data_IF_373585319272
#
_entry.id   IF_373585319272
#
_cell.length_a   1.000
_cell.length_b   1.000
_cell.length_c   1.000
_cell.angle_alpha   90.00
_cell.angle_beta   90.00
_cell.angle_gamma   90.00
#
_symmetry.space_group_name_H-M   'P 1'
#
loop_
_entity.id
_entity.type
_entity.pdbx_description
1 polymer ?
#
# COMPACT_ATOMS: atom_id res chain seq x y z
N UNK A 1 26.12 -11.64 3.16
CA UNK A 1 24.22 -11.58 2.25
C UNK A 1 24.01 -10.48 1.86
N UNK A 2 24.09 -10.33 0.74
CA UNK A 2 23.28 -9.15 -0.07
C UNK A 2 21.79 -8.87 0.78
N UNK A 3 21.38 -8.05 1.22
CA UNK A 3 20.02 -7.85 1.89
C UNK A 3 19.16 -7.78 0.48
N UNK A 4 18.39 -8.67 0.02
CA UNK A 4 17.39 -8.73 -0.77
C UNK A 4 16.98 -7.36 -0.74
N UNK A 5 17.22 -6.63 -1.65
CA UNK A 5 16.11 -5.30 -2.02
C UNK A 5 15.20 -5.40 -2.94
N UNK A 6 13.92 -5.23 -2.16
CA UNK A 6 12.90 -5.08 -2.79
C UNK A 6 12.27 -4.17 -3.74
N UNK A 7 13.47 -3.30 -4.25
CA UNK A 7 13.04 -2.08 -5.47
C UNK A 7 12.61 -2.49 -6.72
N UNK A 8 12.45 -3.27 -6.93
CA UNK A 8 11.10 -3.99 -7.78
C UNK A 8 9.94 -2.95 -7.06
N UNK A 9 9.30 -3.37 -6.09
CA UNK A 9 8.16 -2.77 -5.34
C UNK A 9 8.22 -1.06 -5.61
N UNK A 10 9.35 -0.48 -4.77
CA UNK A 10 9.54 1.26 -5.20
C UNK A 10 9.81 1.38 -6.63
N UNK A 11 9.84 0.87 -7.20
CA UNK A 11 9.84 0.82 -8.78
C UNK A 11 8.28 1.39 -9.28
N UNK A 12 7.33 0.05 -9.52
CA UNK A 12 6.46 0.15 -9.36
C UNK A 12 5.32 1.19 -8.75
N UNK A 13 5.78 1.63 -7.71
CA UNK A 13 4.64 2.70 -6.97
C UNK A 13 4.87 3.18 -8.50
N UNK A 14 5.61 3.94 -8.67
CA UNK A 14 5.18 5.37 -10.62
C UNK A 14 4.63 4.96 -11.17
N UNK A 15 4.26 3.78 -11.71
CA UNK A 15 3.27 3.05 -12.75
C UNK A 15 2.43 3.22 -12.02
N UNK A 16 1.71 3.12 -10.85
CA UNK A 16 1.06 2.52 -10.09
C UNK A 16 0.46 3.63 -9.57
N UNK A 17 1.06 4.88 -9.16
CA UNK A 17 0.79 6.09 -9.29
C UNK A 17 -0.20 7.00 -10.70
N UNK A 18 0.99 6.66 -11.55
CA UNK A 18 0.26 7.33 -12.83
C UNK A 18 -1.29 6.54 -13.13
N UNK A 19 -1.19 5.17 -13.15
CA UNK A 19 -2.01 4.93 -13.44
C UNK A 19 -3.47 5.05 -12.49
N UNK A 20 -3.45 5.77 -11.27
CA UNK A 20 -4.13 6.55 -10.23
C UNK A 20 -4.49 7.62 -11.24
N UNK A 21 -3.69 8.63 -11.37
CA UNK A 21 -3.70 9.52 -11.66
C UNK A 21 -4.81 9.39 -13.58
N UNK A 22 -4.45 8.52 -13.87
CA UNK A 22 -4.98 7.88 -15.08
C UNK A 22 -6.74 8.13 -15.04
N UNK A 23 -6.81 6.90 -14.31
CA UNK A 23 -8.43 6.79 -13.56
C UNK A 23 -9.25 8.37 -13.72
N UNK A 24 -8.55 9.24 -12.92
CA UNK A 24 -8.98 10.55 -12.19
C UNK A 24 -8.98 11.11 -13.93
N UNK A 25 -8.33 11.30 -14.91
CA UNK A 25 -8.34 12.45 -15.76
C UNK A 25 -8.26 11.46 -16.56
N UNK A 26 -8.95 9.95 -17.16
CA UNK A 26 -9.48 9.37 -18.24
C UNK A 26 -8.57 9.85 -19.97
N UNK A 27 -7.51 9.30 -19.56
CA UNK A 27 -6.41 9.68 -20.56
C UNK A 27 -6.79 9.60 -22.04
N UNK A 28 -7.53 8.61 -22.57
CA UNK A 28 -7.86 8.23 -23.99
C UNK A 28 -9.16 8.71 -24.22
N UNK A 29 -9.56 9.23 -23.76
CA UNK A 29 -11.32 9.57 -23.81
C UNK A 29 -11.65 10.31 -25.40
N UNK A 30 -10.54 10.98 -25.59
CA UNK A 30 -10.66 12.02 -26.41
C UNK A 30 -10.02 11.13 -28.24
N UNK A 31 -9.72 9.91 -27.97
CA UNK A 31 -8.63 9.18 -28.33
C UNK A 31 -9.57 7.77 -29.05
N UNK A 32 -9.82 6.93 -27.83
CA UNK A 32 -10.78 5.76 -27.69
C UNK A 32 -11.52 5.96 -26.92
N UNK A 33 -12.92 6.24 -26.48
CA UNK A 33 -13.62 5.78 -25.28
C UNK A 33 -13.00 4.19 -24.88
N UNK A 34 -13.31 2.99 -25.50
CA UNK A 34 -13.07 1.58 -25.19
C UNK A 34 -11.44 1.08 -24.95
N UNK A 35 -10.43 2.24 -25.31
CA UNK A 35 -8.97 2.03 -25.06
C UNK A 35 -8.74 2.78 -23.26
N UNK A 36 -9.42 4.13 -23.23
CA UNK A 36 -10.06 4.51 -22.05
C UNK A 36 -9.98 3.68 -21.14
N UNK A 37 -11.65 3.15 -21.43
CA UNK A 37 -12.08 1.97 -20.18
C UNK A 37 -11.10 0.79 -20.27
N UNK A 38 -10.66 0.41 -20.84
CA UNK A 38 -9.24 -0.59 -20.50
C UNK A 38 -8.09 -0.30 -20.02
N UNK A 39 -7.95 0.75 -19.71
CA UNK A 39 -6.53 1.41 -18.98
C UNK A 39 -7.70 2.11 -17.94
N UNK A 40 -8.01 2.49 -17.72
CA UNK A 40 -8.97 3.09 -16.34
C UNK A 40 -10.03 1.84 -15.83
N UNK A 41 -10.72 1.43 -16.16
CA UNK A 41 -11.88 0.69 -15.66
C UNK A 41 -11.33 -0.46 -15.23
N UNK A 42 -9.94 -1.47 -15.71
CA UNK A 42 -9.88 -2.63 -15.84
C UNK A 42 -8.19 -2.94 -15.47
N UNK A 43 -7.62 -2.35 -16.10
CA UNK A 43 -5.97 -2.23 -15.96
C UNK A 43 -5.62 -1.53 -14.66
N UNK A 44 -6.06 -0.11 -14.64
CA UNK A 44 -5.84 0.89 -13.68
C UNK A 44 -6.42 0.28 -12.15
N UNK A 45 -7.29 -0.55 -12.19
CA UNK A 45 -7.95 -1.16 -10.76
C UNK A 45 -6.71 -1.87 -9.99
N UNK A 46 -5.66 -2.57 -10.59
CA UNK A 46 -4.44 -2.95 -10.08
C UNK A 46 -4.19 -2.05 -9.00
N UNK A 47 -3.63 -0.73 -9.23
CA UNK A 47 -2.99 0.38 -8.72
C UNK A 47 -2.94 0.23 -7.08
N UNK A 48 -4.07 0.44 -6.46
CA UNK A 48 -4.57 0.64 -5.16
C UNK A 48 -4.17 -1.21 -4.51
N UNK A 49 -5.01 -2.11 -4.65
CA UNK A 49 -4.82 -3.01 -4.58
C UNK A 49 -3.20 -3.71 -4.60
N UNK A 50 -2.31 -2.95 -5.09
CA UNK A 50 -0.86 -3.53 -5.36
C UNK A 50 -0.47 -2.57 -3.60
N UNK A 51 -0.98 -1.30 -3.70
CA UNK A 51 -0.33 -0.78 -2.25
C UNK A 51 -0.91 -1.36 -1.24
N UNK A 52 -2.36 -2.21 -1.24
CA UNK A 52 -2.61 -2.74 -0.14
C UNK A 52 -1.93 -3.85 0.12
N UNK A 53 -1.57 -4.61 -0.82
CA UNK A 53 -0.86 -5.97 -0.64
C UNK A 53 0.94 -5.34 -0.37
N UNK A 54 1.66 -4.73 -0.92
CA UNK A 54 2.92 -3.73 -0.69
C UNK A 54 2.62 -3.52 0.89
N UNK A 55 1.11 -3.09 1.76
CA UNK A 55 1.93 -2.79 3.14
C UNK A 55 1.05 -3.90 3.71
N UNK A 56 0.68 -4.89 3.25
CA UNK A 56 0.25 -5.91 3.78
C UNK A 56 1.83 -6.93 4.67
N UNK A 57 2.61 -6.74 2.76
CA UNK A 57 4.03 -7.83 2.65
C UNK A 57 4.69 -7.15 4.04
N UNK A 58 4.73 -5.97 4.17
CA UNK A 58 5.57 -5.30 5.66
C UNK A 58 4.94 -5.71 6.91
N UNK A 59 3.56 -5.53 7.01
CA UNK A 59 2.83 -4.75 8.22
C UNK A 59 2.63 -6.71 8.47
N UNK A 60 1.89 -7.75 7.78
CA UNK A 60 1.57 -8.62 8.45
C UNK A 60 2.25 -9.74 9.28
N UNK A 61 3.44 -9.87 8.97
CA UNK A 61 4.54 -10.70 9.42
C UNK A 61 5.17 -9.63 10.85
N UNK A 62 4.81 -8.94 10.91
CA UNK A 62 4.90 -7.94 12.01
C UNK A 62 3.76 -8.12 13.34
N UNK A 63 2.38 -8.26 12.56
CA UNK A 63 1.41 -8.28 13.36
C UNK A 63 1.68 -10.16 13.96
N UNK A 64 2.14 -10.62 13.46
CA UNK A 64 2.01 -11.93 13.37
C UNK A 64 3.08 -12.21 14.64
N UNK A 65 4.36 -11.23 15.39
CA UNK A 65 5.57 -11.32 16.02
C UNK A 65 4.85 -10.49 16.96
N UNK A 66 4.71 -9.31 16.87
CA UNK A 66 4.60 -7.93 17.43
C UNK A 66 2.59 -7.96 18.49
N UNK A 67 2.26 -8.38 17.40
CA UNK A 67 0.65 -8.34 17.65
C UNK A 67 0.13 -6.49 17.39
N UNK A 68 -0.62 -5.90 18.64
CA UNK A 68 -0.92 -4.87 19.07
C UNK A 68 0.20 -3.38 18.73
N UNK A 69 1.34 -3.70 18.91
CA UNK A 69 2.51 -3.31 19.10
C UNK A 69 2.88 -2.60 17.41
N UNK A 70 2.79 -3.97 16.56
CA UNK A 70 2.93 -3.00 15.08
C UNK A 70 2.04 -2.56 14.65
N UNK A 71 0.85 -3.01 15.37
CA UNK A 71 -0.74 -2.30 14.43
C UNK A 71 -0.39 -0.43 14.92
N UNK A 72 -0.08 -0.11 15.95
CA UNK A 72 -0.38 1.29 16.66
C UNK A 72 0.56 2.32 15.58
N UNK A 73 1.63 1.86 15.59
CA UNK A 73 2.36 2.89 14.84
C UNK A 73 2.08 3.05 13.35
N UNK A 74 1.87 1.59 12.56
CA UNK A 74 1.38 1.92 11.47
C UNK A 74 -0.08 2.65 11.31
N UNK A 75 -1.10 2.27 12.21
CA UNK A 75 -2.34 3.27 12.43
C UNK A 75 -2.19 4.85 12.49
N UNK A 76 -1.38 5.09 13.25
CA UNK A 76 -0.68 6.34 13.49
C UNK A 76 -0.29 6.90 12.43
N UNK A 77 0.62 6.39 11.62
CA UNK A 77 1.27 7.16 10.41
C UNK A 77 0.02 6.99 9.45
N UNK A 78 -1.21 6.38 9.04
CA UNK A 78 -2.10 6.29 8.14
C UNK A 78 -2.98 7.06 8.60
N UNK A 79 -3.42 7.03 9.88
CA UNK A 79 -4.40 8.26 10.05
C UNK A 79 -3.53 9.90 10.22
N UNK A 80 -2.50 10.00 10.50
CA UNK A 80 -1.96 11.33 10.04
C UNK A 80 -1.72 11.88 8.77
N UNK A 81 -1.30 11.16 8.14
CA UNK A 81 -1.50 10.87 6.58
C UNK A 81 -2.75 11.50 6.14
N UNK A 82 -3.78 10.56 6.11
CA UNK A 82 -5.36 10.64 6.22
C UNK A 82 -5.95 12.34 6.13
N UNK A 83 -5.50 12.49 8.07
CA UNK A 83 -6.00 14.22 8.47
C UNK A 83 -5.43 14.76 7.62
N UNK A 84 -3.91 15.39 7.21
CA UNK A 84 -3.35 16.13 6.80
C UNK A 84 -4.01 16.49 5.38
N UNK A 85 -4.09 15.16 4.41
CA UNK A 85 -4.72 14.76 3.36
C UNK A 85 -6.11 15.48 3.32
N UNK A 86 -6.76 14.93 4.28
CA UNK A 86 -8.53 15.76 4.37
C UNK A 86 -8.94 17.11 4.68
N UNK A 87 -7.40 17.94 6.25
CA UNK A 87 -7.30 19.19 5.84
C UNK A 87 -6.79 20.03 4.61
N UNK A 88 -6.00 19.28 3.49
CA UNK A 88 -5.72 19.82 2.18
C UNK A 88 -6.99 20.00 1.37
N UNK A 89 -7.91 19.11 1.70
CA UNK A 89 -8.89 19.30 0.62
C UNK A 89 -9.89 19.56 1.12
N UNK A 90 -10.24 20.39 2.43
CA UNK A 90 -10.90 21.29 3.15
C UNK A 90 -11.70 22.14 2.36
N UNK A 91 -10.83 23.29 1.74
CA UNK A 91 -11.57 24.31 0.59
C UNK A 91 -11.76 23.90 -0.28
N UNK A 92 -11.41 22.56 -1.15
CA UNK A 92 -11.89 22.26 -2.30
C UNK A 92 -13.83 21.51 -2.13
N UNK A 93 -13.84 21.22 -0.67
CA UNK A 93 -14.93 20.28 -0.23
C UNK A 93 -16.17 21.66 0.09
N UNK A 94 -15.52 22.58 0.47
CA UNK A 94 -16.15 23.96 0.76
C UNK A 94 -16.86 24.97 -0.06
N UNK A 95 -15.57 24.87 -1.42
CA UNK A 95 -16.16 25.35 -2.81
C UNK A 95 -17.20 24.49 -3.42
N UNK A 96 -16.58 23.20 -3.52
CA UNK A 96 -17.88 22.55 -4.29
C UNK A 96 -18.96 22.28 -3.78
N UNK A 97 -19.19 22.84 -2.10
CA UNK A 97 -20.56 22.53 -0.94
C UNK A 97 -20.74 20.57 -1.07
N UNK A 98 -19.84 20.02 -1.40
CA UNK A 98 -19.39 18.51 -1.37
C UNK A 98 -19.24 18.38 0.21
N UNK A 99 -19.44 18.78 1.50
CA UNK A 99 -19.54 18.52 2.83
C UNK A 99 -20.60 17.89 3.02
N UNK A 100 -20.38 16.74 4.14
CA UNK A 100 -21.43 16.06 4.18
C UNK A 100 -22.50 16.93 5.32
N UNK A 101 -23.86 16.37 4.35
CA UNK A 101 -25.35 16.93 5.20
C UNK A 101 -25.55 16.76 6.34
N UNK A 102 -24.98 15.21 7.30
CA UNK A 102 -25.27 15.20 8.32
C UNK A 102 -24.39 14.50 9.09
N UNK A 103 -24.76 14.62 10.07
CA UNK A 103 -23.26 13.43 10.85
C UNK A 103 -23.06 12.23 10.43
N UNK A 104 -23.94 11.77 10.08
CA UNK A 104 -24.14 9.96 9.89
C UNK A 104 -23.48 10.31 8.25
N UNK A 105 -23.50 10.90 7.74
CA UNK A 105 -23.12 11.06 6.04
C UNK A 105 -21.54 11.26 6.50
N UNK A 106 -20.98 12.34 7.57
CA UNK A 106 -19.43 12.24 7.74
C UNK A 106 -19.01 11.17 8.38
N UNK A 107 -19.46 10.60 9.18
CA UNK A 107 -18.86 9.80 10.18
C UNK A 107 -18.87 8.46 8.80
N UNK A 108 -19.74 8.24 7.62
CA UNK A 108 -19.83 7.31 6.41
C UNK A 108 -18.38 8.04 5.74
N UNK A 109 -17.69 9.05 5.52
CA UNK A 109 -17.44 9.36 4.62
C UNK A 109 -16.10 9.77 5.29
N UNK A 110 -15.85 9.57 6.75
CA UNK A 110 -14.47 9.61 7.50
C UNK A 110 -14.05 8.04 7.39
N UNK A 111 -14.94 7.22 7.64
CA UNK A 111 -14.75 5.90 8.01
C UNK A 111 -14.41 4.87 6.43
N UNK A 112 -15.12 5.37 5.41
CA UNK A 112 -15.62 4.28 4.15
C UNK A 112 -15.62 5.02 3.23
N UNK A 113 -16.15 6.08 2.69
CA UNK A 113 -15.59 6.82 1.14
C UNK A 113 -14.80 7.78 1.39
N UNK A 114 -14.21 8.22 2.17
CA UNK A 114 -12.96 9.16 2.19
C UNK A 114 -13.67 10.63 2.23
N UNK A 115 -12.89 11.40 2.77
CA UNK A 115 -13.74 12.80 3.13
C UNK A 115 -13.72 13.55 1.63
N UNK A 116 -12.57 12.92 0.63
CA UNK A 116 -12.42 13.60 -0.71
C UNK A 116 -12.18 12.23 -1.34
N UNK A 117 -13.34 11.91 -2.82
CA UNK A 117 -13.08 11.12 -3.57
C UNK A 117 -11.52 9.92 -3.93
N UNK A 118 -10.75 10.56 -3.52
CA UNK A 118 -9.43 9.45 -3.94
C UNK A 118 -9.07 9.26 -2.20
N UNK A 119 -9.29 9.91 -1.34
CA UNK A 119 -9.02 9.89 0.23
C UNK A 119 -9.36 8.18 0.51
N UNK A 120 -10.74 7.75 0.27
CA UNK A 120 -10.73 6.57 1.06
C UNK A 120 -9.67 5.16 1.19
N UNK A 121 -8.77 5.73 0.58
CA UNK A 121 -7.48 4.31 0.62
C UNK A 121 -6.87 4.45 1.68
N UNK A 122 -6.97 5.82 2.91
CA UNK A 122 -6.42 5.57 3.76
C UNK A 122 -7.56 5.19 5.18
N UNK A 123 -9.55 5.29 5.12
CA UNK A 123 -9.69 4.74 6.36
C UNK A 123 -9.83 3.02 5.49
N UNK A 124 -9.89 2.82 4.49
CA UNK A 124 -9.59 1.51 4.19
C UNK A 124 -8.24 0.93 4.32
N UNK A 125 -7.87 1.21 4.38
CA UNK A 125 -5.83 0.67 4.81
C UNK A 125 -6.54 0.99 6.13
N UNK A 126 -6.55 1.60 6.63
CA UNK A 126 -6.76 1.32 8.61
C UNK A 126 -7.64 1.05 8.81
N UNK A 127 -9.14 0.53 8.64
CA UNK A 127 -9.88 -0.43 8.72
C UNK A 127 -9.65 -2.16 8.24
N UNK A 128 -8.82 -1.86 7.45
CA UNK A 128 -8.57 -3.13 6.66
C UNK A 128 -7.17 -3.88 7.51
N UNK A 129 -6.85 -3.24 8.09
CA UNK A 129 -5.32 -3.34 9.01
C UNK A 129 -5.96 -3.88 9.94
N UNK A 130 -6.70 -3.09 10.84
CA UNK A 130 -7.58 -3.73 12.14
C UNK A 130 -7.88 -5.18 11.94
N UNK A 131 -9.15 -5.11 10.99
CA UNK A 131 -9.50 -6.57 10.35
C UNK A 131 -8.58 -7.49 10.24
N UNK A 132 -7.98 -7.37 9.54
CA UNK A 132 -6.56 -8.44 9.12
C UNK A 132 -5.98 -8.66 10.35
N UNK A 133 -5.52 -7.97 11.52
CA UNK A 133 -5.04 -8.03 13.10
C UNK A 133 -6.21 -9.04 13.74
N UNK A 134 -7.19 -8.75 14.29
CA UNK A 134 -8.42 -9.66 14.76
C UNK A 134 -8.23 -11.28 13.86
N UNK A 135 -8.47 -11.12 12.68
CA UNK A 135 -8.45 -12.27 11.87
C UNK A 135 -6.79 -13.38 11.80
N UNK A 136 -5.90 -12.71 11.75
CA UNK A 136 -5.16 -13.28 12.03
C UNK A 136 -4.72 -14.10 13.48
N UNK A 137 -5.07 -13.07 14.55
CA UNK A 137 -4.72 -13.29 16.38
C UNK A 137 -6.09 -14.34 16.60
N UNK A 138 -7.05 -14.01 15.81
CA UNK A 138 -8.29 -15.08 16.61
C UNK A 138 -8.49 -16.50 15.50
N UNK A 139 -7.95 -16.35 14.24
CA UNK A 139 -8.23 -17.72 13.21
C UNK A 139 -6.97 -18.19 12.98
N UNK A 140 -5.51 -17.37 13.28
CA UNK A 140 -4.33 -17.80 12.57
C UNK A 140 -4.44 -17.89 11.31
N UNK A 141 -4.03 -19.37 10.55
CA UNK A 141 -3.94 -19.50 9.05
C UNK A 141 -5.43 -19.39 8.66
N UNK A 142 -6.32 -19.77 9.24
CA UNK A 142 -8.07 -19.59 8.40
C UNK A 142 -8.35 -18.24 8.24
N UNK A 143 -7.05 -17.10 8.60
CA UNK A 143 -7.90 -15.53 8.19
C UNK A 143 -8.03 -15.31 7.11
N UNK A 144 -7.78 -16.15 5.78
CA UNK A 144 -8.16 -16.46 4.87
C UNK A 144 -9.50 -16.48 4.40
N UNK A 145 -10.26 -17.53 4.89
CA UNK A 145 -11.34 -17.62 4.91
C UNK A 145 -12.19 -16.47 5.03
N UNK A 146 -12.15 -15.86 6.26
CA UNK A 146 -13.55 -14.51 6.06
C UNK A 146 -12.99 -13.38 5.19
N UNK A 147 -11.72 -12.95 4.89
CA UNK A 147 -11.29 -12.75 4.07
C UNK A 147 -11.75 -12.90 2.78
N UNK A 148 -11.72 -13.79 1.71
CA UNK A 148 -12.14 -14.45 0.89
C UNK A 148 -13.55 -14.02 0.89
N UNK A 149 -14.30 -14.46 1.63
CA UNK A 149 -15.83 -14.38 1.99
C UNK A 149 -16.35 -12.67 1.50
N UNK A 150 -15.30 -12.02 2.61
CA UNK A 150 -15.72 -10.42 2.53
C UNK A 150 -15.47 -9.65 1.30
N UNK A 151 -14.39 -10.27 0.27
CA UNK A 151 -14.07 -9.83 -0.75
C UNK A 151 -15.11 -10.20 -1.87
N UNK A 152 -15.40 -11.76 -1.78
CA UNK A 152 -16.78 -12.24 -2.60
C UNK A 152 -18.32 -11.27 -2.34
N UNK A 153 -18.44 -11.28 -1.11
CA UNK A 153 -19.79 -9.98 -0.83
C UNK A 153 -19.31 -8.64 -1.28
N UNK A 154 -17.84 -8.47 -1.22
CA UNK A 154 -18.03 -6.84 -1.88
C UNK A 154 -17.67 -7.09 -3.61
N UNK A 155 -17.45 -8.25 -4.10
CA UNK A 155 -17.31 -8.12 -5.35
C UNK A 155 -18.31 -8.06 -6.14
N UNK A 156 -19.26 -8.65 -5.40
CA UNK A 156 -20.77 -8.78 -5.53
C UNK A 156 -21.80 -7.37 -5.29
N UNK A 157 -21.11 -6.75 -4.06
CA UNK A 157 -22.01 -5.18 -4.77
C UNK A 157 -20.85 -3.99 -5.39
N UNK A 158 -20.49 -4.49 -6.54
CA UNK A 158 -19.49 -4.21 -7.25
C UNK A 158 -19.44 -4.29 -8.59
N UNK A 159 -18.62 -4.90 -9.13
CA UNK A 159 -18.55 -5.21 -10.67
C UNK A 159 -19.34 -6.17 -11.28
N UNK A 160 -19.78 -7.25 -10.20
CA UNK A 160 -20.92 -8.40 -10.44
C UNK A 160 -21.99 -8.18 -10.00
N UNK A 161 -22.35 -7.06 -9.59
CA UNK A 161 -23.76 -6.11 -8.66
C UNK A 161 -24.94 -6.55 -9.34
N UNK A 162 -25.05 -6.85 -10.90
CA UNK A 162 -26.08 -7.28 -11.65
C UNK A 162 -26.38 -8.52 -11.10
N UNK A 163 -26.11 -9.35 -10.87
CA UNK A 163 -26.46 -10.85 -10.35
C UNK A 163 -27.01 -11.00 -9.32
N UNK A 164 -26.71 -9.90 -8.08
CA UNK A 164 -26.97 -9.98 -7.10
C UNK A 164 -29.03 -8.78 -7.27
N UNK A 165 -28.92 -8.04 -7.88
CA UNK A 165 -29.84 -7.12 -8.25
C UNK A 165 -30.82 -7.51 -9.73
N UNK A 166 -30.75 -9.19 -9.65
CA UNK A 166 -31.00 -9.78 -10.48
C UNK A 166 -32.52 -10.82 -9.14
N UNK A 167 -31.81 -10.64 -7.86
CA UNK A 167 -32.38 -11.77 -7.08
C UNK A 167 -33.19 -10.68 -5.69
N UNK A 168 -34.05 -10.68 -5.99
CA UNK A 168 -34.85 -9.36 -5.08
C UNK A 168 -34.09 -9.66 -3.69
N UNK A 169 -34.03 -10.79 -2.98
CA UNK A 169 -33.66 -10.71 -1.30
C UNK A 169 -32.39 -10.13 -1.21
N UNK A 170 -31.23 -10.60 -2.42
CA UNK A 170 -30.44 -10.00 -2.29
C UNK A 170 -30.28 -8.59 -2.70
N UNK A 171 -30.92 -7.96 -3.49
CA UNK A 171 -30.77 -6.73 -3.85
C UNK A 171 -31.69 -5.90 -2.83
N UNK A 172 -32.65 -6.29 -2.05
CA UNK A 172 -33.07 -5.52 -0.81
C UNK A 172 -31.88 -5.75 0.36
N UNK A 173 -31.03 -7.00 0.35
CA UNK A 173 -29.99 -6.78 1.20
C UNK A 173 -28.79 -5.99 1.42
N UNK A 174 -28.32 -5.75 -0.48
CA UNK A 174 -27.35 -5.03 -0.73
C UNK A 174 -27.47 -2.94 -0.74
N UNK A 175 -29.07 -2.98 -0.92
CA UNK A 175 -29.71 -1.86 -0.81
C UNK A 175 -29.76 -1.43 0.56
N UNK A 176 -29.67 -1.70 1.65
CA UNK A 176 -29.16 -2.08 3.14
C UNK A 176 -28.13 -1.75 3.21
N UNK A 177 -27.40 -2.13 2.84
CA UNK A 177 -25.98 -2.30 3.53
C UNK A 177 -25.33 -1.15 2.60
N UNK A 178 -25.66 -0.83 1.28
CA UNK A 178 -25.63 0.74 0.40
C UNK A 178 -26.25 2.05 1.77
N UNK A 179 -26.81 1.68 2.72
CA UNK A 179 -26.94 2.85 4.05
C UNK A 179 -25.56 3.02 4.38
N UNK A 180 -25.13 2.35 4.62
CA UNK A 180 -24.03 2.65 5.28
C UNK A 180 -22.79 2.96 4.48
N UNK A 181 -22.50 2.70 3.84
CA UNK A 181 -21.38 3.09 2.42
C UNK A 181 -21.88 2.95 1.20
N UNK A 182 -21.13 4.11 0.67
CA UNK A 182 -21.44 4.16 -0.68
C UNK A 182 -20.84 3.16 -2.24
N UNK A 183 -19.61 2.02 -1.17
CA UNK A 183 -19.23 1.41 -2.22
C UNK A 183 -18.48 0.13 -1.40
N UNK A 184 -18.55 -0.84 -2.19
CA UNK A 184 -17.92 -2.26 -1.33
C UNK A 184 -16.41 -2.13 -1.66
N UNK A 185 -15.75 -1.24 -2.25
CA UNK A 185 -14.38 -1.26 -2.43
C UNK A 185 -13.33 -0.41 -1.12
N UNK A 186 -13.95 -0.77 0.08
CA UNK A 186 -13.51 0.06 1.23
C UNK A 186 -12.66 -1.20 2.76
N UNK A 187 -12.65 -0.66 3.62
CA UNK A 187 -11.77 -1.54 4.58
C UNK A 187 -12.26 -2.82 4.80
N UNK A 188 -13.51 -3.07 4.88
CA UNK A 188 -14.08 -4.16 5.09
C UNK A 188 -14.15 -5.28 4.00
N UNK A 189 -14.32 -4.81 2.90
CA UNK A 189 -14.35 -6.05 1.85
C UNK A 189 -13.44 -6.05 1.04
N UNK A 190 -12.83 -5.00 0.33
CA UNK A 190 -11.69 -5.58 -0.57
C UNK A 190 -10.25 -5.35 0.36
N UNK A 191 -9.95 -4.41 1.58
CA UNK A 191 -8.70 -4.43 1.90
C UNK A 191 -8.23 -5.73 2.70
N UNK A 192 -8.38 -6.13 3.28
CA UNK A 192 -8.00 -7.62 4.18
C UNK A 192 -7.78 -8.60 3.30
N UNK A 193 -8.40 -8.97 2.15
CA UNK A 193 -7.41 -10.29 0.96
C UNK A 193 -6.08 -9.61 0.69
N UNK A 194 -5.95 -8.33 0.28
CA UNK A 194 -4.52 -7.63 -0.54
C UNK A 194 -3.93 -7.84 0.61
N UNK A 195 -4.23 -7.21 2.19
CA UNK A 195 -3.09 -7.26 3.20
C UNK A 195 -2.31 -8.48 3.36
N UNK A 196 -3.58 -9.58 3.68
CA UNK A 196 -3.01 -11.07 3.61
C UNK A 196 -2.15 -11.68 2.67
N UNK A 197 -2.94 -11.59 1.27
CA UNK A 197 -2.05 -11.47 0.08
C UNK A 197 -0.26 -11.71 0.15
N UNK A 198 0.14 -10.15 0.52
CA UNK A 198 0.80 -9.79 0.97
C UNK A 198 2.24 -10.06 1.58
N UNK A 199 1.39 -10.17 2.86
CA UNK A 199 1.92 -10.87 4.21
C UNK A 199 1.78 -12.75 3.92
N UNK A 200 1.74 -13.09 3.31
CA UNK A 200 1.50 -14.53 2.75
C UNK A 200 2.68 -14.45 1.85
N UNK A 201 2.45 -14.01 0.74
CA UNK A 201 3.75 -14.43 -0.11
C UNK A 201 5.16 -13.53 0.30
N UNK A 202 5.29 -12.50 1.22
CA UNK A 202 6.24 -11.99 2.38
C UNK A 202 6.58 -13.52 3.50
N UNK A 203 5.94 -14.30 3.41
CA UNK A 203 6.38 -15.48 4.69
C UNK A 203 7.05 -16.98 3.52
N UNK A 204 6.97 -16.75 2.44
CA UNK A 204 7.18 -17.96 1.37
C UNK A 204 8.78 -17.44 0.95
N UNK A 205 9.13 -18.90 0.75
CA UNK A 205 10.59 -18.88 0.25
C UNK A 205 10.88 -18.49 -1.40
N UNK A 206 11.55 -17.25 -1.56
CA UNK A 206 11.66 -16.68 -2.45
C UNK A 206 12.26 -17.56 -3.71
N UNK A 207 11.51 -17.65 -4.87
CA UNK A 207 12.11 -18.82 -6.02
C UNK A 207 12.49 -17.82 -6.69
N UNK A 208 13.74 -17.26 -7.87
CA UNK A 208 14.17 -16.58 -8.83
C UNK A 208 13.80 -17.21 -9.66
N UNK A 209 12.41 -16.53 -10.02
CA UNK A 209 11.84 -17.17 -11.60
C UNK A 209 11.16 -16.35 -11.71
N UNK A 210 11.89 -15.48 -12.76
CA UNK A 210 10.96 -13.77 -13.10
C UNK A 210 10.63 -14.21 -14.43
N UNK A 211 10.77 -14.92 -15.20
CA UNK A 211 10.11 -15.68 -16.30
C UNK A 211 8.59 -15.94 -15.95
N UNK A 212 8.78 -17.09 -15.30
CA UNK A 212 7.66 -17.59 -14.91
C UNK A 212 6.33 -17.30 -14.34
N UNK A 213 6.86 -15.74 -13.05
CA UNK A 213 5.65 -15.03 -13.16
C UNK A 213 5.57 -13.75 -13.91
N UNK A 214 6.51 -13.73 -14.61
CA UNK A 214 5.88 -13.09 -16.04
C UNK A 214 5.04 -13.45 -16.84
N UNK A 215 5.19 -14.65 -16.95
CA UNK A 215 4.17 -15.68 -17.54
C UNK A 215 2.62 -15.40 -16.63
N UNK A 216 2.87 -15.82 -15.25
CA UNK A 216 1.88 -15.35 -15.05
C UNK A 216 0.94 -14.42 -15.30
N UNK A 217 1.54 -13.63 -14.49
CA UNK A 217 1.20 -11.99 -14.54
C UNK A 217 0.41 -11.62 -15.75
N UNK A 218 0.96 -12.18 -16.91
CA UNK A 218 0.46 -11.79 -18.41
C UNK A 218 -1.04 -12.69 -18.45
N UNK A 219 -0.99 -14.11 -18.20
CA UNK A 219 -2.44 -14.72 -18.08
C UNK A 219 -3.40 -13.98 -17.12
N UNK A 220 -2.55 -13.62 -16.09
CA UNK A 220 -3.63 -13.06 -15.02
C UNK A 220 -4.26 -11.55 -16.04
N UNK A 221 -3.57 -11.40 -16.14
CA UNK A 221 -4.01 -9.66 -17.05
C UNK A 221 -5.06 -9.85 -18.16
N UNK A 222 -4.80 -10.99 -18.85
CA UNK A 222 -5.68 -11.20 -19.84
C UNK A 222 -7.21 -11.77 -19.19
N UNK A 223 -6.95 -12.58 -18.20
CA UNK A 223 -8.07 -12.94 -17.50
C UNK A 223 -8.94 -11.76 -16.86
N UNK A 224 -7.88 -10.65 -16.44
CA UNK A 224 -8.65 -9.19 -15.66
C UNK A 224 -9.34 -8.65 -16.89
N UNK A 225 -8.86 -8.58 -17.87
CA UNK A 225 -9.20 -8.20 -19.18
C UNK A 225 -10.55 -9.01 -19.95
N UNK A 226 -10.18 -10.24 -19.73
CA UNK A 226 -11.74 -10.77 -20.28
C UNK A 226 -12.87 -10.55 -19.57
N UNK A 227 -12.34 -10.84 -18.22
CA UNK A 227 -13.48 -10.75 -17.34
C UNK A 227 -14.25 -8.56 -16.79
N UNK A 228 -13.49 -8.12 -16.90
CA UNK A 228 -14.24 -6.55 -17.43
C UNK A 228 -14.68 -6.55 -18.19
N UNK A 229 -14.31 -6.72 -19.55
CA UNK A 229 -14.86 -6.71 -20.71
C UNK A 229 -16.46 -7.96 -20.95
N UNK A 230 -16.38 -8.82 -20.20
CA UNK A 230 -17.60 -9.88 -19.91
C UNK A 230 -18.50 -8.75 -19.10
N UNK A 231 -18.05 -8.10 -17.86
CA UNK A 231 -18.74 -7.58 -16.97
C UNK A 231 -19.47 -6.37 -17.62
N UNK A 232 -18.52 -5.58 -18.33
CA UNK A 232 -18.84 -4.26 -19.14
C UNK A 232 -20.23 -4.67 -20.08
N UNK A 233 -19.78 -5.96 -20.75
CA UNK A 233 -20.34 -6.47 -22.43
C UNK A 233 -22.19 -6.90 -21.71
N UNK A 234 -22.34 -6.76 -20.26
CA UNK A 234 -23.53 -7.61 -20.12
C UNK A 234 -23.85 -6.38 -19.11
N UNK A 235 -23.34 -5.50 -19.03
CA UNK A 235 -24.10 -4.57 -17.94
C UNK A 235 -24.35 -4.40 -15.84
N UNK A 236 -23.05 -5.38 -15.86
CA UNK A 236 -23.40 -6.34 -14.21
C UNK A 236 -22.59 -5.33 -13.52
N UNK A 237 -21.32 -4.38 -13.97
CA UNK A 237 -21.54 -3.39 -12.54
C UNK A 237 -21.73 -1.80 -12.45
N UNK A 238 -22.41 -2.48 -11.10
CA UNK A 238 -22.95 -1.15 -10.17
C UNK A 238 -20.90 0.49 -9.99
N UNK A 239 -20.04 -0.48 -9.95
CA UNK A 239 -18.88 0.06 -10.28
C UNK A 239 -17.97 -1.02 -10.44
N UNK A 240 -17.00 -0.79 -11.09
CA UNK A 240 -15.45 -1.41 -11.70
C UNK A 240 -14.36 -1.37 -10.38
N UNK A 241 -14.34 -1.20 -9.67
CA UNK A 241 -13.61 -1.65 -8.80
C UNK A 241 -12.61 -2.85 -7.98
N UNK A 242 -13.84 -4.13 -7.85
CA UNK A 242 -13.87 -5.08 -7.37
C UNK A 242 -13.56 -6.28 -8.71
N UNK A 243 -12.88 -6.89 -9.32
CA UNK A 243 -12.96 -8.08 -9.93
C UNK A 243 -12.25 -9.44 -9.65
N UNK A 244 -13.03 -10.64 -9.99
CA UNK A 244 -12.62 -12.11 -9.37
C UNK A 244 -11.32 -12.25 -9.48
N UNK A 245 -10.47 -11.72 -10.81
CA UNK A 245 -9.34 -12.39 -11.13
C UNK A 245 -8.48 -11.14 -10.84
N UNK A 246 -8.43 -10.51 -9.81
CA UNK A 246 -7.89 -8.85 -9.67
C UNK A 246 -6.50 -9.29 -8.17
N UNK A 247 -7.11 -10.55 -7.16
CA UNK A 247 -6.37 -10.74 -6.67
C UNK A 247 -5.34 -11.65 -7.08
N UNK A 248 -5.37 -12.63 -8.14
CA UNK A 248 -4.53 -13.42 -8.67
C UNK A 248 -3.52 -12.56 -9.58
N UNK A 249 -3.85 -11.13 -9.99
CA UNK A 249 -3.09 -10.20 -11.10
C UNK A 249 -2.07 -9.74 -9.95
N UNK A 250 -2.52 -9.07 -8.98
CA UNK A 250 -1.89 -8.78 -7.79
C UNK A 250 -0.66 -9.26 -7.53
N UNK A 251 -0.90 -10.91 -6.70
CA UNK A 251 -0.16 -11.77 -6.38
C UNK A 251 0.89 -12.28 -7.33
N UNK A 252 0.23 -12.52 -9.07
CA UNK A 252 1.70 -12.61 -9.30
C UNK A 252 2.77 -11.42 -10.00
N UNK A 253 2.04 -10.44 -9.81
CA UNK A 253 2.57 -8.88 -9.79
C UNK A 253 4.00 -8.64 -8.58
N UNK A 254 3.22 -8.74 -7.50
CA UNK A 254 4.18 -8.95 -6.20
C UNK A 254 5.49 -9.70 -6.32
N UNK A 255 4.72 -11.05 -6.69
CA UNK A 255 6.15 -12.25 -7.08
C UNK A 255 7.57 -11.86 -8.41
N UNK A 256 6.63 -11.39 -9.62
CA UNK A 256 7.28 -10.50 -10.47
C UNK A 256 8.20 -9.55 -9.79
N UNK A 257 8.31 -9.04 -9.21
CA UNK A 257 8.55 -7.37 -8.97
C UNK A 257 9.68 -7.75 -7.93
N UNK A 258 9.17 -9.03 -7.13
CA UNK A 258 10.31 -9.11 -5.96
C UNK A 258 11.40 -10.61 -6.33
N UNK A 259 10.75 -11.11 -7.71
CA UNK A 259 12.08 -11.99 -8.20
C UNK A 259 13.24 -10.77 -8.74
N UNK A 260 12.65 -9.50 -9.57
CA UNK A 260 13.04 -8.45 -10.22
C UNK A 260 14.83 -7.80 -9.52
N UNK A 261 14.92 -8.44 -8.31
CA UNK A 261 16.00 -7.94 -7.86
C UNK A 261 16.98 -6.60 -7.85
N UNK A 262 16.11 -6.05 -8.11
CA UNK A 262 16.46 -4.32 -8.35
C UNK A 262 16.98 -3.76 -7.14
N UNK A 263 17.62 -2.78 -7.21
CA UNK A 263 18.15 -1.74 -6.17
C UNK A 263 17.05 -0.92 -5.41
N UNK A 264 16.98 -0.51 -3.61
CA UNK A 264 15.95 0.01 -3.45
C UNK A 264 16.12 1.51 -3.84
N UNK A 265 15.19 2.07 -4.35
CA UNK A 265 14.77 3.40 -4.22
C UNK A 265 13.61 4.11 -3.92
N UNK A 266 14.02 4.30 -2.82
CA UNK A 266 13.41 5.39 -1.52
C UNK A 266 12.84 6.50 -1.86
N UNK A 267 13.42 7.02 -2.66
CA UNK A 267 12.81 8.47 -2.60
C UNK A 267 11.76 8.00 -3.62
N UNK A 268 11.42 7.28 -4.42
CA UNK A 268 10.05 6.87 -4.81
C UNK A 268 9.03 6.46 -4.20
N UNK A 269 9.46 6.40 -2.98
CA UNK A 269 8.32 5.86 -1.57
C UNK A 269 7.41 7.43 -1.44
N UNK A 270 8.39 8.46 -0.91
CA UNK A 270 7.54 9.96 -0.57
C UNK A 270 7.19 10.43 -1.86
N UNK A 271 7.99 10.19 -2.95
CA UNK A 271 7.32 11.50 -4.30
C UNK A 271 5.74 10.66 -4.72
N UNK A 272 5.77 9.38 -4.92
CA UNK A 272 4.87 8.86 -5.39
C UNK A 272 3.47 8.71 -3.98
N UNK A 273 3.72 8.71 -3.44
CA UNK A 273 2.78 9.19 -1.92
C UNK A 273 2.01 10.62 -2.16
N UNK A 274 3.12 11.50 -2.63
CA UNK A 274 3.09 12.57 -2.64
C UNK A 274 1.79 13.07 -3.83
N UNK A 275 2.43 12.54 -5.43
CA UNK A 275 1.55 12.67 -6.48
C UNK A 275 0.48 12.06 -6.27
N UNK A 276 0.26 10.75 -5.50
CA UNK A 276 -1.08 9.98 -4.71
C UNK A 276 -2.07 11.46 -4.33
N UNK A 277 -1.36 11.87 -3.24
CA UNK A 277 -1.97 12.83 -2.21
C UNK A 277 -2.46 14.28 -3.13
N UNK A 278 -1.76 14.89 -4.25
CA UNK A 278 -1.62 16.00 -4.74
C UNK A 278 -2.57 16.44 -6.24
N UNK A 279 -2.50 15.21 -6.90
CA UNK A 279 -2.97 14.76 -8.56
C UNK A 279 -4.25 15.51 -8.31
N UNK A 280 -4.91 15.90 -7.73
CA UNK A 280 -6.70 16.31 -7.48
C UNK A 280 -6.87 17.80 -7.57
N UNK A 281 -5.53 18.10 -7.03
CA UNK A 281 -5.37 19.69 -6.89
C UNK A 281 -5.02 20.11 -8.16
N UNK A 282 -4.02 19.19 -8.45
CA UNK A 282 -3.04 19.65 -10.10
C UNK A 282 -4.64 19.25 -11.00
N UNK A 283 -5.23 18.37 -10.81
CA UNK A 283 -6.61 18.24 -11.77
C UNK A 283 -7.21 20.18 -12.05
N UNK A 284 -7.43 20.46 -10.81
CA UNK A 284 -8.23 21.80 -10.90
C UNK A 284 -7.33 22.79 -10.91
N UNK A 285 -6.38 23.14 -10.65
CA UNK A 285 -4.99 24.18 -11.63
C UNK A 285 -4.86 23.68 -12.68
N UNK A 286 -5.05 22.77 -13.27
CA UNK A 286 -4.50 22.97 -14.93
C UNK A 286 -5.85 23.58 -14.97
N UNK A 287 -6.59 22.30 -15.12
CA UNK A 287 -8.47 23.47 -15.75
C UNK A 287 -8.87 24.49 -15.82
N UNK A 288 -8.03 25.18 -13.92
CA UNK A 288 -8.33 26.82 -13.88
C UNK A 288 -7.12 27.64 -14.68
N UNK A 289 -5.84 27.38 -14.93
CA UNK A 289 -4.69 27.64 -15.54
C UNK A 289 -4.95 27.65 -16.89
N UNK A 290 -5.61 26.85 -17.56
CA UNK A 290 -6.16 26.25 -18.80
C UNK A 290 -7.08 28.04 -19.11
N UNK A 291 -8.02 28.03 -18.61
CA UNK A 291 -9.27 28.63 -18.91
C UNK A 291 -8.46 30.11 -18.54
N UNK A 292 -7.40 30.60 -17.97
CA UNK A 292 -7.20 32.12 -17.76
C UNK A 292 -6.04 32.25 -19.09
N UNK A 293 -5.41 31.01 -19.53
CA UNK A 293 -4.36 31.45 -20.41
C UNK A 293 -5.07 31.16 -22.05
N UNK A 294 -6.07 30.73 -21.96
CA UNK A 294 -6.80 30.55 -23.25
C UNK A 294 -6.37 29.14 -23.93
N UNK A 295 -5.88 28.19 -23.24
CA UNK A 295 -5.74 26.73 -23.49
C UNK A 295 -6.28 25.63 -23.10
N UNK A 296 -7.82 25.86 -23.23
CA UNK A 296 -8.90 24.81 -22.74
C UNK A 296 -8.66 23.75 -23.72
N UNK A 297 -8.14 24.13 -25.30
CA UNK A 297 -8.47 23.00 -25.98
C UNK A 297 -7.31 21.54 -26.35
N UNK A 298 -6.44 22.53 -25.51
CA UNK A 298 -5.04 21.48 -25.26
C UNK A 298 -4.59 21.26 -23.84
N UNK A 299 -4.99 21.54 -23.10
CA UNK A 299 -4.84 21.24 -21.23
C UNK A 299 -6.00 21.02 -20.74
N UNK A 300 -7.66 20.61 -21.58
CA UNK A 300 -8.57 20.34 -20.67
C UNK A 300 -9.51 19.49 -21.61
N UNK A 301 -9.79 19.87 -22.64
CA UNK A 301 -10.34 19.22 -24.02
C UNK A 301 -10.10 17.60 -24.60
N UNK A 302 -8.56 17.68 -25.03
CA UNK A 302 -7.87 17.25 -25.26
C UNK A 302 -7.04 15.88 -23.86
N UNK A 303 -7.81 14.92 -23.57
CA UNK A 303 -7.64 14.19 -22.70
C UNK A 303 -6.14 13.98 -22.41
N UNK A 304 -5.28 13.64 -23.74
CA UNK A 304 -4.19 12.66 -23.04
C UNK A 304 -3.02 14.29 -22.72
N UNK A 305 -3.64 15.71 -23.62
CA UNK A 305 -2.79 16.59 -23.01
C UNK A 305 -3.22 16.66 -21.48
N UNK A 306 -4.46 17.11 -21.08
CA UNK A 306 -4.78 16.82 -19.95
C UNK A 306 -4.41 16.48 -18.86
N UNK A 307 -3.71 14.80 -19.30
CA UNK A 307 -3.42 13.68 -18.32
C UNK A 307 -1.63 14.22 -18.08
N UNK A 308 -1.17 14.59 -19.54
CA UNK A 308 0.23 14.88 -19.12
C UNK A 308 0.29 15.87 -18.46
N UNK A 309 -0.33 17.34 -18.57
CA UNK A 309 -0.11 18.44 -18.15
C UNK A 309 -0.04 18.17 -16.18
N UNK A 310 -1.74 17.18 -15.51
CA UNK A 310 -1.46 16.74 -14.24
C UNK A 310 -0.69 15.80 -14.03
N UNK A 311 -0.16 15.30 -14.49
CA UNK A 311 1.13 14.12 -13.96
C UNK A 311 2.09 14.71 -13.76
N UNK A 312 3.00 15.81 -14.75
CA UNK A 312 4.01 16.93 -14.63
C UNK A 312 3.65 17.50 -13.79
N UNK A 313 2.52 18.66 -13.20
CA UNK A 313 2.69 19.07 -12.29
C UNK A 313 2.42 18.20 -11.43
N UNK A 314 2.00 17.22 -10.74
CA UNK A 314 1.82 16.78 -9.72
C UNK A 314 3.19 16.12 -9.33
N UNK A 315 3.91 15.75 -10.74
CA UNK A 315 5.18 14.75 -10.17
C UNK A 315 6.08 16.48 -9.84
N UNK A 316 5.91 17.50 -10.26
CA UNK A 316 6.77 18.73 -9.76
C UNK A 316 6.66 19.33 -8.55
N UNK A 317 4.80 19.17 -7.63
CA UNK A 317 5.00 19.64 -6.54
C UNK A 317 5.23 18.67 -5.70
N UNK A 318 5.34 17.33 -6.05
CA UNK A 318 6.31 16.25 -5.47
C UNK A 318 7.43 16.22 -5.07
N UNK A 319 8.56 16.48 -5.85
CA UNK A 319 9.30 16.33 -5.81
C UNK A 319 10.09 16.53 -4.43
N UNK A 320 9.69 17.69 -3.61
CA UNK A 320 10.55 17.91 -1.73
C UNK A 320 10.40 16.62 -1.57
N UNK A 321 9.39 16.02 -1.60
CA UNK A 321 8.98 14.46 -0.99
C UNK A 321 9.80 13.33 -1.51
N UNK A 322 10.33 13.28 -2.48
CA UNK A 322 11.62 12.65 -3.23
C UNK A 322 12.57 12.47 -1.85
N UNK A 323 13.33 13.89 -1.66
CA UNK A 323 14.40 14.07 -1.18
C UNK A 323 14.27 14.31 0.37
N UNK A 324 13.20 14.24 0.51
CA UNK A 324 12.46 14.59 2.67
C UNK A 324 13.56 13.05 2.78
N UNK A 325 14.01 13.00 3.35
CA UNK A 325 14.73 11.92 4.51
C UNK A 325 14.10 12.46 6.43
N UNK A 326 13.25 12.27 6.58
CA UNK A 326 12.98 11.90 8.13
C UNK A 326 14.47 11.98 8.87
N UNK A 327 14.80 12.23 9.56
CA UNK A 327 16.10 12.78 10.71
C UNK A 327 15.55 11.44 11.07
N UNK A 328 16.76 10.03 11.00
CA UNK A 328 16.89 8.94 10.92
C UNK A 328 17.10 9.18 12.79
N UNK A 329 16.04 8.63 13.63
CA UNK A 329 16.00 8.66 14.92
C UNK A 329 17.35 8.00 15.47
N UNK A 330 18.16 8.58 15.77
CA UNK A 330 19.63 7.98 16.47
C UNK A 330 19.47 7.25 16.86
N UNK A 331 20.24 5.85 16.02
CA UNK A 331 19.82 4.27 16.18
C UNK A 331 20.32 4.27 17.88
N UNK A 332 21.19 4.80 18.65
CA UNK A 332 21.40 4.67 20.11
C UNK A 332 20.27 5.38 20.99
N UNK A 333 19.23 6.27 20.37
CA UNK A 333 17.96 6.53 21.06
C UNK A 333 18.52 6.96 22.76
N UNK A 334 17.92 7.07 23.75
CA UNK A 334 18.38 7.47 25.08
C UNK A 334 19.40 7.35 25.76
N UNK A 335 19.60 6.12 25.59
CA UNK A 335 20.41 5.49 26.59
C UNK A 335 21.19 4.15 24.98
N UNK A 336 22.11 4.27 25.27
CA UNK A 336 22.96 3.01 24.35
C UNK A 336 24.19 2.81 25.22
N UNK A 337 24.87 1.57 24.87
CA UNK A 337 26.36 0.60 25.41
C UNK A 337 27.17 0.45 24.12
N UNK A 338 28.15 1.66 24.59
CA UNK A 338 29.37 1.01 23.82
C UNK A 338 30.15 0.18 24.39
N UNK A 339 30.61 -0.68 23.60
CA UNK A 339 32.02 -2.03 23.79
C UNK A 339 32.98 -1.89 23.12
N UNK A 340 34.10 -1.20 23.76
CA UNK A 340 35.13 -1.04 23.29
C UNK A 340 36.03 -2.37 22.93
N UNK A 341 35.66 -3.02 21.63
CA UNK A 341 36.63 -4.53 21.66
C UNK A 341 37.95 -4.51 21.33
N UNK A 342 38.93 -3.15 21.73
CA UNK A 342 40.39 -3.05 21.47
C UNK A 342 40.59 -3.10 22.96
N UNK A 343 39.75 -2.13 23.91
CA UNK A 343 40.02 -2.22 25.11
C UNK A 343 40.15 -3.28 26.11
N UNK A 344 38.58 -4.17 25.60
CA UNK A 344 38.26 -5.34 25.89
C UNK A 344 39.86 -6.57 25.90
N UNK A 345 40.18 -6.86 24.54
CA UNK A 345 41.00 -7.22 24.11
C UNK A 345 42.63 -6.97 24.89
N UNK A 346 42.74 -5.82 25.01
CA UNK A 346 43.78 -5.39 26.13
C UNK A 346 43.76 -6.05 27.16
N UNK A 347 42.94 -6.11 27.98
CA UNK A 347 42.75 -6.30 28.92
C UNK A 347 42.37 -7.91 29.54
N UNK A 348 41.85 -8.83 28.55
CA UNK A 348 42.04 -10.35 28.29
C UNK A 348 43.73 -10.65 28.17
N UNK A 349 44.32 -9.69 27.18
CA UNK A 349 45.85 -10.01 26.90
C UNK A 349 46.51 -9.81 28.67
N UNK A 350 46.39 -8.58 28.94
CA UNK A 350 47.20 -8.18 30.40
C UNK A 350 46.35 -9.50 31.51
N UNK A 351 45.19 -9.65 31.62
CA UNK A 351 45.41 -10.86 32.49
C UNK A 351 45.71 -12.23 32.27
N UNK A 352 45.63 -12.46 31.02
CA UNK A 352 46.12 -13.96 30.46
C UNK A 352 48.07 -13.46 30.57
N UNK A 353 48.66 -12.43 30.63
CA UNK A 353 49.96 -12.34 30.98
C UNK A 353 50.12 -12.77 32.56
N UNK A 354 49.22 -12.35 33.44
CA UNK A 354 49.15 -12.81 34.91
C UNK A 354 48.66 -14.20 35.62
N UNK A 355 48.91 -14.93 34.59
CA UNK A 355 48.30 -16.49 34.67
C UNK A 355 50.04 -17.51 34.94
N UNK A 356 49.73 -18.11 35.34
CA UNK A 356 50.93 -19.29 35.54
C UNK A 356 50.71 -20.07 34.66
N UNK A 357 51.87 -20.78 34.57
CA UNK A 357 52.32 -21.33 32.88
C UNK A 357 51.20 -22.84 33.13
N UNK A 358 50.46 -22.74 31.83
CA UNK A 358 49.42 -23.77 31.65
C UNK A 358 47.86 -23.05 32.53
N UNK A 359 47.87 -21.89 32.89
CA UNK A 359 46.51 -21.44 33.11
C UNK A 359 45.44 -20.72 32.19
N UNK A 360 44.32 -20.96 32.44
CA UNK A 360 43.13 -20.80 31.45
C UNK A 360 42.48 -19.48 31.80
N UNK A 361 42.28 -18.59 31.02
CA UNK A 361 41.49 -17.44 31.57
C UNK A 361 39.83 -17.94 30.84
N UNK A 362 39.06 -17.45 31.94
CA UNK A 362 37.70 -18.01 31.23
C UNK A 362 36.12 -16.58 31.46
N UNK A 363 36.19 -15.91 30.33
CA UNK A 363 35.34 -15.15 30.61
C UNK A 363 33.53 -15.28 30.42
N UNK A 364 33.29 -14.46 31.85
CA UNK A 364 31.58 -14.76 32.03
C UNK A 364 31.08 -13.96 31.69
N UNK A 365 30.14 -14.24 30.88
CA UNK A 365 29.37 -13.80 29.96
C UNK A 365 27.58 -13.85 30.21
N UNK A 366 27.48 -14.21 31.99
CA UNK A 366 25.77 -14.63 32.05
C UNK A 366 24.98 -13.08 32.29
N UNK A 367 23.63 -12.87 32.08
CA UNK A 367 23.68 -12.06 32.48
C UNK A 367 23.48 -10.88 31.22
N UNK A 368 23.07 -11.83 29.44
CA UNK A 368 24.03 -10.84 28.51
C UNK A 368 25.32 -9.90 28.84
N UNK A 369 26.24 -10.67 29.12
CA UNK A 369 27.40 -9.77 29.29
C UNK A 369 27.22 -8.31 30.72
N UNK A 370 26.16 -8.40 31.66
CA UNK A 370 26.13 -7.60 32.42
C UNK A 370 25.51 -6.60 31.53
N UNK A 371 24.59 -6.68 30.55
CA UNK A 371 24.11 -5.71 29.14
C UNK A 371 24.91 -5.12 28.45
N UNK A 372 26.04 -5.86 28.50
CA UNK A 372 26.96 -5.36 27.17
C UNK A 372 26.70 -6.20 26.08
N UNK A 373 26.11 -7.14 26.06
CA UNK A 373 25.88 -8.33 25.12
C UNK A 373 26.35 -9.89 24.96
N UNK A 374 25.85 -10.68 25.23
CA UNK A 374 26.65 -11.71 25.78
C UNK A 374 27.31 -12.24 24.18
N UNK A 375 26.36 -12.42 22.91
CA UNK A 375 27.14 -12.93 21.93
C UNK A 375 28.43 -11.89 21.45
N UNK A 376 28.23 -10.57 21.52
CA UNK A 376 29.31 -10.02 21.00
C UNK A 376 30.53 -9.60 21.51
N UNK A 377 29.56 -10.08 23.26
CA UNK A 377 31.05 -9.81 24.12
C UNK A 377 31.77 -11.32 24.25
N UNK A 378 31.59 -12.68 23.81
CA UNK A 378 31.97 -13.87 23.97
C UNK A 378 32.91 -13.77 22.48
N UNK A 379 32.24 -13.44 21.36
CA UNK A 379 33.15 -13.01 19.82
C UNK A 379 34.34 -12.56 20.14
N UNK A 380 34.60 -11.28 20.93
CA UNK A 380 35.50 -10.41 21.20
C UNK A 380 36.73 -11.43 22.04
N UNK A 381 35.82 -11.97 22.79
CA UNK A 381 37.01 -13.02 23.83
C UNK A 381 37.41 -14.12 23.48
N UNK A 382 36.99 -14.65 22.62
CA UNK A 382 37.36 -15.76 21.70
C UNK A 382 37.98 -15.83 20.20
N UNK A 383 38.41 -14.50 19.42
CA UNK A 383 39.19 -14.41 18.66
C UNK A 383 40.85 -13.69 18.87
#
# INVERSE_FOLDING_TARGET
MRGNTLGGFDRFRLPAALLVVAIHTGPLLSVSPFANDLLTDIWGRIAVPFFFAVSGWFLVPRLRREGAAALGPFLKKTLLLYLLSALLYLPLNLYNHTLADSGASLLRDIFFNGTFYHLWYFPALALGACIVWALVRGLGRWAWLPAVLLYLVGLLGDSWYGLTAALPPLRAAYEGMFLCFDYTRNGLFSTPIFLLLGGWLAQRPRRNRPGLYGVGLSLSLVLLTAEGLLVKNFDLARFDALYLTLPLCVGFLLLWLAALELPAAPALRGWTAAIYVLHPWCIVLVRGGARVVGLTGLLVDNSLGHYGAVVLLSALLALPFAFYRPAKADPRGRAWIEVDAAALRHNLSALSALLPEGGKLMPVVKAKAYGHGDLEVARICSG
#
